data_IF_193027585200
#
_entry.id   IF_193027585200
#
_cell.length_a   1.000
_cell.length_b   1.000
_cell.length_c   1.000
_cell.angle_alpha   90.00
_cell.angle_beta   90.00
_cell.angle_gamma   90.00
#
_symmetry.space_group_name_H-M   'P 1'
#
loop_
_entity.id
_entity.type
_entity.pdbx_description
1 polymer ?
#
# COMPACT_ATOMS: atom_id res chain seq x y z
N UNK A 1 -8.90 0.61 13.76
CA UNK A 1 -8.83 -0.91 14.35
C UNK A 1 -9.90 -1.37 14.67
N UNK A 2 -10.71 -0.69 16.04
CA UNK A 2 -11.90 -1.46 16.18
C UNK A 2 -12.80 -1.82 15.18
N UNK A 3 -13.17 -0.84 14.02
CA UNK A 3 -14.13 -1.14 12.98
C UNK A 3 -13.72 -2.72 12.48
N UNK A 4 -12.32 -2.82 12.25
CA UNK A 4 -11.70 -4.08 11.79
C UNK A 4 -12.19 -5.32 12.32
N UNK A 5 -11.55 -5.12 13.54
CA UNK A 5 -11.84 -5.88 14.96
C UNK A 5 -13.32 -6.08 14.37
N UNK A 6 -14.39 -5.34 14.99
CA UNK A 6 -15.62 -5.81 14.80
C UNK A 6 -16.36 -6.43 13.54
N UNK A 7 -15.86 -6.18 12.46
CA UNK A 7 -16.06 -6.68 11.16
C UNK A 7 -15.26 -8.24 11.10
N UNK A 8 -14.31 -8.57 11.41
CA UNK A 8 -13.87 -9.97 11.76
C UNK A 8 -14.71 -11.06 13.24
N UNK A 9 -14.75 -10.39 13.91
CA UNK A 9 -16.08 -10.95 14.89
C UNK A 9 -17.25 -11.24 14.06
N UNK A 10 -17.92 -10.00 13.20
CA UNK A 10 -19.48 -10.74 12.44
C UNK A 10 -18.95 -11.80 11.50
N UNK A 11 -17.94 -11.73 11.01
CA UNK A 11 -17.73 -12.63 9.77
C UNK A 11 -17.23 -14.19 10.67
N UNK A 12 -16.87 -14.20 11.67
CA UNK A 12 -16.51 -15.36 12.69
C UNK A 12 -17.87 -15.80 13.44
N UNK A 13 -18.84 -15.17 13.32
CA UNK A 13 -19.92 -15.67 14.36
C UNK A 13 -21.11 -16.58 13.25
N UNK A 14 -20.88 -17.52 14.02
CA UNK A 14 -22.02 -19.18 13.82
C UNK A 14 -23.37 -18.72 13.37
N UNK A 15 -23.82 -17.64 14.39
CA UNK A 15 -25.33 -17.73 14.95
C UNK A 15 -25.49 -16.56 13.32
N UNK A 16 -24.95 -15.76 13.42
CA UNK A 16 -25.22 -14.97 12.19
C UNK A 16 -25.08 -15.39 10.38
N UNK A 17 -23.97 -16.41 10.40
CA UNK A 17 -23.55 -16.79 9.53
C UNK A 17 -25.26 -18.27 9.15
N UNK A 18 -25.43 -18.72 9.97
CA UNK A 18 -26.65 -19.65 9.66
C UNK A 18 -28.08 -18.18 9.74
N UNK A 19 -28.29 -17.48 10.20
CA UNK A 19 -29.52 -16.52 10.10
C UNK A 19 -29.24 -16.15 8.53
N UNK A 20 -28.12 -15.67 8.12
CA UNK A 20 -28.04 -15.22 6.63
C UNK A 20 -28.09 -16.29 5.55
N UNK A 21 -27.37 -17.51 5.72
CA UNK A 21 -27.90 -18.33 5.24
C UNK A 21 -29.48 -19.13 4.59
N UNK A 22 -30.12 -18.65 5.54
CA UNK A 22 -31.74 -19.42 5.69
C UNK A 22 -32.31 -17.87 4.89
N UNK A 23 -31.69 -16.68 5.03
CA UNK A 23 -32.19 -15.50 3.90
C UNK A 23 -31.11 -15.61 2.47
N UNK A 24 -31.06 -16.39 2.29
CA UNK A 24 -29.64 -16.75 0.90
C UNK A 24 -29.08 -16.12 0.83
N UNK A 25 -28.43 -15.51 1.75
CA UNK A 25 -27.48 -14.39 2.00
C UNK A 25 -26.13 -15.13 2.31
N UNK A 26 -24.72 -14.60 1.99
CA UNK A 26 -23.33 -14.56 2.61
C UNK A 26 -22.72 -13.24 2.85
N UNK A 27 -21.70 -13.10 4.03
CA UNK A 27 -20.63 -12.16 3.96
C UNK A 27 -19.62 -12.62 3.22
N UNK A 28 -19.24 -11.45 2.91
CA UNK A 28 -18.18 -11.23 1.82
C UNK A 28 -17.31 -9.93 2.08
N UNK A 29 -15.99 -10.36 2.09
CA UNK A 29 -14.74 -9.38 2.40
C UNK A 29 -14.55 -9.11 1.10
N UNK A 30 -14.47 -7.93 1.01
CA UNK A 30 -13.11 -7.18 -0.11
C UNK A 30 -12.22 -6.91 0.66
N UNK A 31 -11.52 -7.06 1.85
CA UNK A 31 -10.51 -6.49 2.13
C UNK A 31 -9.23 -7.19 2.05
N UNK A 32 -8.01 -6.39 2.01
CA UNK A 32 -6.85 -7.20 1.51
C UNK A 32 -6.09 -8.37 1.42
N UNK A 33 -6.75 -9.39 2.26
CA UNK A 33 -6.42 -10.92 2.12
C UNK A 33 -7.04 -11.42 1.43
N UNK A 34 -8.02 -10.87 0.49
CA UNK A 34 -8.52 -11.39 0.04
C UNK A 34 -7.79 -12.11 -1.91
N UNK A 35 -7.36 -13.15 -2.30
CA UNK A 35 -7.15 -13.49 -2.83
C UNK A 35 -7.65 -12.68 -4.62
N UNK A 36 -8.78 -12.48 -4.96
CA UNK A 36 -9.16 -11.55 -5.84
C UNK A 36 -8.82 -10.28 -5.95
N UNK A 37 -8.46 -9.81 -4.84
CA UNK A 37 -7.52 -8.31 -4.53
C UNK A 37 -6.18 -8.60 -5.42
N UNK A 38 -5.36 -9.86 -4.87
CA UNK A 38 -4.10 -9.87 -5.55
C UNK A 38 -4.05 -10.02 -6.72
N UNK A 39 -4.85 -11.28 -7.67
CA UNK A 39 -4.50 -11.67 -8.69
C UNK A 39 -4.50 -10.71 -9.96
N UNK A 40 -5.34 -9.98 -9.85
CA UNK A 40 -5.39 -8.56 -10.81
C UNK A 40 -4.72 -7.48 -10.79
N UNK A 41 -3.77 -7.48 -9.70
CA UNK A 41 -2.68 -6.71 -9.39
C UNK A 41 -1.33 -7.15 -10.37
N UNK A 42 -1.24 -8.55 -10.09
CA UNK A 42 -0.39 -9.12 -11.42
C UNK A 42 -0.15 -8.38 -12.56
N UNK A 43 -1.28 -8.48 -13.19
CA UNK A 43 -1.45 -7.73 -14.87
C UNK A 43 -0.87 -7.01 -14.51
N UNK A 44 -1.29 -5.59 -14.19
CA UNK A 44 -0.10 -4.56 -14.71
C UNK A 44 1.34 -4.39 -14.53
N UNK A 45 2.09 -5.62 -13.88
CA UNK A 45 3.22 -5.67 -13.96
C UNK A 45 3.76 -6.06 -15.36
N UNK A 46 3.00 -7.04 -15.47
CA UNK A 46 3.52 -7.10 -17.29
C UNK A 46 2.82 -6.30 -18.15
N UNK A 47 1.82 -5.63 -18.17
CA UNK A 47 1.08 -4.55 -18.83
C UNK A 47 2.46 -3.57 -18.77
N UNK A 48 3.20 -3.09 -17.58
CA UNK A 48 3.85 -2.03 -17.85
C UNK A 48 5.21 -2.84 -18.24
N UNK A 49 5.46 -4.10 -18.20
CA UNK A 49 7.25 -4.75 -18.90
C UNK A 49 6.29 -4.52 -20.74
N UNK A 50 5.26 -5.19 -20.98
CA UNK A 50 4.77 -4.78 -22.65
C UNK A 50 4.81 -3.52 -22.68
N UNK A 51 4.45 -2.52 -22.13
CA UNK A 51 4.70 -1.03 -22.34
C UNK A 51 6.03 -0.59 -22.75
N UNK A 52 6.57 -0.91 -22.09
CA UNK A 52 8.38 -0.97 -22.13
C UNK A 52 9.16 -1.06 -23.63
N UNK A 53 8.54 -2.51 -23.80
CA UNK A 53 9.00 -3.17 -24.63
C UNK A 53 8.43 -2.53 -26.00
N UNK A 54 7.19 -2.19 -25.97
CA UNK A 54 6.48 -1.60 -27.21
C UNK A 54 7.07 0.15 -27.44
N UNK A 55 7.72 0.58 -26.57
CA UNK A 55 8.18 1.79 -26.47
C UNK A 55 9.75 1.82 -26.27
N UNK A 56 10.18 0.58 -26.95
CA UNK A 56 11.70 0.22 -27.28
C UNK A 56 12.48 0.93 -25.74
N UNK A 57 11.87 0.65 -24.68
CA UNK A 57 12.78 0.94 -23.90
C UNK A 57 13.52 0.23 -23.22
N UNK A 58 12.95 -1.39 -23.40
CA UNK A 58 13.98 -2.23 -22.88
C UNK A 58 14.15 -3.13 -23.96
N UNK A 59 14.78 -4.15 -24.28
CA UNK A 59 14.70 -5.78 -24.75
C UNK A 59 13.68 -6.61 -24.33
N UNK A 60 13.52 -7.57 -25.26
CA UNK A 60 13.03 -8.78 -24.90
C UNK A 60 13.31 -9.73 -23.79
N UNK A 61 13.65 -9.84 -22.71
CA UNK A 61 14.71 -10.49 -21.18
C UNK A 61 15.24 -9.94 -20.62
N UNK A 62 15.17 -8.13 -20.83
CA UNK A 62 15.99 -7.52 -20.20
C UNK A 62 14.95 -7.08 -18.44
N UNK A 63 15.64 -7.30 -17.96
CA UNK A 63 15.48 -7.14 -16.17
C UNK A 63 14.85 -5.84 -15.94
N UNK A 64 13.91 -5.32 -15.37
CA UNK A 64 13.76 -4.29 -14.56
C UNK A 64 13.55 -4.33 -13.34
N UNK A 65 13.64 -3.15 -12.64
CA UNK A 65 12.95 -2.39 -11.20
C UNK A 65 11.89 -2.38 -11.45
N UNK A 66 10.88 -2.40 -9.95
CA UNK A 66 9.65 -1.73 -9.66
C UNK A 66 9.89 -1.80 -8.17
N UNK A 67 9.92 -0.30 -8.38
CA UNK A 67 9.36 0.94 -6.88
C UNK A 67 7.84 0.72 -6.51
N UNK A 68 7.91 0.18 -5.15
CA UNK A 68 6.28 0.30 -4.62
C UNK A 68 6.06 0.88 -3.66
N UNK A 69 5.35 1.84 -3.44
CA UNK A 69 4.69 2.31 -1.97
C UNK A 69 3.82 1.42 -1.22
N UNK A 70 4.60 0.82 -0.50
CA UNK A 70 3.94 -0.31 0.30
C UNK A 70 3.41 0.12 1.81
N UNK A 71 2.24 -0.38 1.96
CA UNK A 71 1.65 -0.81 3.16
C UNK A 71 1.47 -2.06 3.43
N UNK A 72 0.51 -2.73 3.02
CA UNK A 72 -0.31 -4.00 3.57
C UNK A 72 0.33 -5.60 2.71
N UNK A 73 0.94 -4.91 1.69
CA UNK A 73 2.35 -5.56 1.22
C UNK A 73 1.99 -6.37 0.11
N UNK A 74 -0.06 -6.54 -0.57
CA UNK A 74 -0.56 -7.12 -1.82
C UNK A 74 -0.40 -6.34 -3.13
N UNK A 75 0.35 -5.36 -3.07
CA UNK A 75 0.88 -4.55 -4.13
C UNK A 75 2.40 -5.60 -4.68
N UNK A 76 3.67 -4.82 -3.92
CA UNK A 76 4.58 -5.59 -4.34
C UNK A 76 4.61 -7.14 -4.40
N UNK A 77 3.87 -7.93 -3.48
CA UNK A 77 3.32 -9.36 -3.57
C UNK A 77 3.35 -9.39 -4.71
N UNK A 78 2.23 -8.73 -5.49
CA UNK A 78 2.21 -9.10 -6.99
C UNK A 78 3.01 -9.21 -7.94
N UNK A 79 3.88 -8.13 -7.81
CA UNK A 79 5.37 -8.31 -8.06
C UNK A 79 5.62 -9.19 -8.46
N UNK A 80 5.80 -9.85 -7.13
CA UNK A 80 7.06 -10.69 -6.99
C UNK A 80 6.18 -12.23 -7.62
N UNK A 81 4.71 -12.45 -7.30
CA UNK A 81 4.18 -13.54 -8.49
C UNK A 81 4.44 -13.32 -9.78
N UNK A 82 4.28 -12.04 -10.16
CA UNK A 82 4.48 -11.51 -11.88
C UNK A 82 5.90 -12.65 -12.20
N UNK A 83 7.21 -12.46 -11.16
CA UNK A 83 8.46 -12.74 -11.16
C UNK A 83 8.39 -14.17 -11.71
N UNK A 84 8.07 -14.57 -9.95
CA UNK A 84 7.21 -16.09 -10.32
C UNK A 84 7.28 -16.84 -11.38
N UNK A 85 6.06 -16.20 -12.14
CA UNK A 85 5.25 -16.29 -13.41
C UNK A 85 6.58 -16.64 -14.53
N UNK A 86 7.58 -16.05 -14.32
CA UNK A 86 8.81 -15.41 -15.42
C UNK A 86 8.74 -14.44 -15.91
N UNK A 87 8.12 -13.32 -15.48
CA UNK A 87 8.69 -11.75 -15.80
C UNK A 87 9.50 -11.12 -15.26
N UNK A 88 10.99 -11.05 -16.37
CA UNK A 88 12.35 -10.29 -15.84
C UNK A 88 12.12 -9.18 -14.96
N UNK A 89 12.23 -9.54 -13.74
CA UNK A 89 12.40 -8.51 -12.45
C UNK A 89 13.66 -9.06 -11.73
N UNK A 90 14.78 -7.49 -11.94
CA UNK A 90 15.62 -7.49 -11.00
C UNK A 90 15.18 -7.00 -9.79
N UNK A 91 14.98 -5.97 -9.25
CA UNK A 91 14.67 -5.54 -7.81
C UNK A 91 12.94 -4.91 -7.42
N UNK A 92 12.89 -5.70 -6.53
CA UNK A 92 11.42 -5.17 -5.90
C UNK A 92 11.55 -3.88 -4.93
N UNK A 93 11.49 -2.91 -4.69
CA UNK A 93 11.57 -2.07 -3.82
C UNK A 93 10.82 -1.71 -3.03
N UNK A 94 10.80 -1.90 -2.26
CA UNK A 94 9.56 -1.73 -0.92
C UNK A 94 9.85 -0.12 -0.19
N UNK A 95 8.85 0.90 -0.62
CA UNK A 95 9.30 1.85 -0.29
C UNK A 95 8.20 1.92 0.90
N UNK A 96 8.94 2.72 1.91
CA UNK A 96 7.83 2.63 3.20
C UNK A 96 7.41 4.11 3.72
N UNK A 97 6.50 4.14 4.60
CA UNK A 97 6.77 5.82 5.19
C UNK A 97 7.11 5.45 6.20
N UNK A 98 6.91 6.47 7.27
CA UNK A 98 7.76 6.53 9.04
C UNK A 98 7.27 5.60 9.28
N UNK A 99 6.34 4.89 9.38
CA UNK A 99 6.13 3.13 9.52
C UNK A 99 6.57 2.05 8.94
N UNK A 100 7.96 2.10 8.93
CA UNK A 100 9.00 1.69 8.32
C UNK A 100 9.16 -0.22 8.73
N UNK A 101 8.04 -1.20 9.21
CA UNK A 101 8.15 -1.98 9.88
C UNK A 101 8.84 -2.96 8.21
N UNK A 102 8.28 -2.45 7.40
CA UNK A 102 8.49 -3.89 6.21
C UNK A 102 10.01 -3.50 5.80
N UNK A 103 10.50 -1.99 5.96
CA UNK A 103 12.03 -1.87 6.01
C UNK A 103 13.10 -2.27 6.51
N UNK A 104 12.34 -2.37 7.57
CA UNK A 104 13.22 -2.80 8.92
C UNK A 104 13.49 -4.35 8.58
N UNK A 105 12.19 -4.95 8.22
CA UNK A 105 12.20 -6.55 8.17
C UNK A 105 12.99 -7.09 7.07
N UNK A 106 12.85 -6.33 5.56
CA UNK A 106 13.37 -6.34 4.49
C UNK A 106 15.32 -6.72 4.77
N UNK A 107 15.37 -5.64 5.89
CA UNK A 107 17.09 -4.96 6.06
C UNK A 107 17.18 -6.46 7.16
N UNK A 108 17.06 -6.56 7.80
CA UNK A 108 17.47 -7.48 8.69
C UNK A 108 16.60 -9.19 9.30
N UNK A 109 15.50 -9.05 8.68
CA UNK A 109 14.35 -10.35 8.88
C UNK A 109 13.78 -10.23 10.47
N UNK A 110 13.58 -9.30 11.13
CA UNK A 110 13.14 -8.87 11.83
C UNK A 110 11.59 -8.40 12.07
N UNK A 111 10.42 -8.86 12.38
CA UNK A 111 9.22 -7.89 12.10
C UNK A 111 9.21 -7.96 13.41
N UNK A 112 9.01 -6.60 13.86
CA UNK A 112 8.67 -5.93 15.60
C UNK A 112 7.12 -5.15 14.83
N UNK A 113 5.87 -5.36 15.55
CA UNK A 113 5.23 -5.07 15.95
C UNK A 113 4.84 -3.65 16.55
N UNK A 114 5.58 -3.94 17.83
CA UNK A 114 6.13 -3.37 19.57
C UNK A 114 6.41 -1.84 18.48
N UNK A 115 6.27 -0.97 18.39
CA UNK A 115 6.48 0.29 17.77
C UNK A 115 5.48 1.58 17.69
N UNK A 116 5.56 2.70 18.09
CA UNK A 116 5.30 3.78 17.60
C UNK A 116 4.45 3.77 16.33
N UNK A 117 3.04 4.22 16.48
CA UNK A 117 2.30 4.15 15.16
C UNK A 117 2.30 5.69 14.57
N UNK A 118 2.80 6.25 13.53
CA UNK A 118 2.48 7.55 12.72
C UNK A 118 1.41 7.76 12.19
N UNK A 119 0.99 9.05 12.32
CA UNK A 119 0.04 9.06 11.48
C UNK A 119 1.00 10.16 10.16
N UNK A 120 0.64 9.87 9.18
CA UNK A 120 1.68 10.53 7.88
C UNK A 120 0.91 11.17 6.77
N UNK A 121 1.35 11.72 5.71
CA UNK A 121 1.47 12.00 4.67
C UNK A 121 0.65 11.57 3.84
N UNK A 122 1.60 10.00 4.18
CA UNK A 122 0.98 8.94 3.10
C UNK A 122 -0.01 8.05 3.89
N UNK A 123 -0.97 8.10 3.76
CA UNK A 123 -1.97 7.39 5.18
C UNK A 123 -2.85 6.04 4.74
N UNK A 124 -2.68 6.02 3.15
CA UNK A 124 -2.45 4.46 3.38
C UNK A 124 -1.38 3.27 3.52
N UNK A 125 -0.29 4.18 3.64
CA UNK A 125 0.99 2.95 3.91
C UNK A 125 1.08 2.98 5.75
N UNK A 126 0.40 3.83 6.54
CA UNK A 126 0.57 3.94 8.21
C UNK A 126 -0.05 2.44 8.63
N UNK A 127 1.21 1.23 8.60
CA UNK A 127 0.46 0.26 9.38
C UNK A 127 2.04 0.01 10.34
N UNK A 128 1.40 -0.59 11.29
CA UNK A 128 2.66 -2.01 11.77
C UNK A 128 2.47 -3.10 11.78
N UNK A 129 1.38 -3.70 11.18
CA UNK A 129 0.80 -5.08 10.82
C UNK A 129 0.72 -5.39 8.94
N UNK A 130 1.81 -5.70 8.34
CA UNK A 130 1.46 -6.30 6.48
C UNK A 130 0.56 -7.24 6.34
N UNK A 131 -0.71 -7.26 6.36
CA UNK A 131 -1.75 -8.72 5.92
C UNK A 131 -1.23 -9.80 4.64
N UNK A 132 -0.81 -9.01 4.19
CA UNK A 132 0.03 -9.68 2.84
C UNK A 132 1.58 -10.53 3.56
N UNK A 133 2.01 -9.94 3.82
CA UNK A 133 3.60 -10.15 4.03
C UNK A 133 3.44 -12.04 4.77
N UNK A 134 2.64 -12.78 5.29
CA UNK A 134 2.81 -13.64 5.31
C UNK A 134 2.59 -14.85 4.24
N UNK A 135 2.09 -14.41 3.42
CA UNK A 135 1.87 -14.98 1.79
C UNK A 135 3.26 -15.27 1.20
N UNK A 136 4.46 -13.90 1.24
CA UNK A 136 5.31 -14.11 1.24
C UNK A 136 6.44 -15.41 2.10
N UNK A 137 6.32 -14.95 3.31
CA UNK A 137 6.88 -15.75 4.59
C UNK A 137 6.73 -17.50 3.86
N UNK A 138 5.69 -18.00 3.24
CA UNK A 138 5.23 -19.15 2.96
C UNK A 138 6.30 -19.31 1.87
N UNK A 139 6.47 -18.54 0.73
CA UNK A 139 6.82 -18.37 -0.09
C UNK A 139 8.02 -18.67 -0.29
N UNK A 140 9.11 -18.23 0.99
CA UNK A 140 10.24 -18.63 1.33
C UNK A 140 10.92 -19.52 2.05
N UNK A 141 10.00 -19.73 3.10
CA UNK A 141 10.26 -20.82 3.71
C UNK A 141 10.00 -21.96 3.11
N UNK A 142 9.74 -22.06 1.57
CA UNK A 142 9.61 -23.60 0.62
C UNK A 142 8.49 -23.97 1.47
N UNK A 143 7.56 -22.80 1.40
CA UNK A 143 6.11 -23.78 1.55
C UNK A 143 5.86 -24.68 2.73
N UNK A 144 6.67 -24.20 4.17
CA UNK A 144 6.44 -24.54 4.95
C UNK A 144 5.18 -24.03 6.15
N UNK A 145 4.17 -24.49 6.12
CA UNK A 145 3.05 -23.90 7.00
C UNK A 145 3.58 -23.74 8.27
N UNK A 146 4.23 -25.26 9.24
CA UNK A 146 4.53 -24.95 10.34
C UNK A 146 5.89 -24.13 10.55
N UNK A 147 6.44 -23.37 9.84
CA UNK A 147 7.56 -22.19 10.22
C UNK A 147 6.86 -21.11 10.12
N UNK A 148 5.81 -21.21 8.99
CA UNK A 148 5.32 -19.73 8.65
C UNK A 148 4.40 -19.74 10.44
N UNK A 149 3.73 -21.22 11.01
CA UNK A 149 2.61 -20.87 12.17
C UNK A 149 3.85 -20.63 13.11
N UNK A 150 4.62 -21.09 12.91
CA UNK A 150 5.57 -20.60 14.60
C UNK A 150 5.65 -19.04 14.11
N UNK A 151 6.50 -18.53 13.29
CA UNK A 151 6.35 -17.02 13.09
C UNK A 151 4.93 -16.05 13.18
N UNK A 152 3.97 -16.72 13.07
CA UNK A 152 2.50 -15.84 13.34
C UNK A 152 2.27 -16.01 14.67
N UNK A 153 2.39 -16.98 15.08
CA UNK A 153 1.98 -17.66 16.87
C UNK A 153 3.31 -16.54 17.36
N UNK A 154 4.58 -16.74 16.98
CA UNK A 154 5.60 -15.34 17.80
C UNK A 154 5.43 -13.99 17.34
N UNK A 155 4.43 -13.61 16.53
CA UNK A 155 3.97 -12.35 16.34
C UNK A 155 2.69 -12.04 17.06
N UNK A 156 1.89 -12.89 17.37
CA UNK A 156 0.50 -13.02 18.15
C UNK A 156 1.08 -12.78 19.86
N UNK A 157 1.55 -13.63 19.91
CA UNK A 157 2.20 -13.95 21.60
C UNK A 157 3.24 -12.92 21.91
N UNK A 158 4.11 -12.68 21.44
CA UNK A 158 5.31 -11.73 22.17
C UNK A 158 5.44 -10.54 21.43
N UNK A 159 4.64 -10.12 20.04
CA UNK A 159 4.26 -9.15 18.94
C UNK A 159 5.51 -8.85 18.54
N UNK A 160 6.37 -9.83 17.53
CA UNK A 160 7.51 -9.87 16.74
C UNK A 160 8.00 -11.11 16.42
N UNK A 161 8.32 -11.18 15.42
CA UNK A 161 9.02 -12.72 15.05
C UNK A 161 11.05 -12.59 14.40
N UNK A 162 11.84 -13.67 14.43
CA UNK A 162 13.28 -13.34 13.44
C UNK A 162 12.72 -14.64 12.27
N UNK A 163 12.40 -14.60 11.09
CA UNK A 163 13.08 -15.50 9.90
C UNK A 163 14.87 -15.93 10.31
N UNK A 164 14.78 -17.28 9.80
CA UNK A 164 15.81 -17.47 9.65
C UNK A 164 16.88 -17.06 8.14
N UNK A 165 18.21 -17.49 8.49
CA UNK A 165 19.26 -16.70 7.46
C UNK A 165 19.03 -17.50 6.11
N UNK A 166 18.18 -18.47 5.59
CA UNK A 166 18.04 -18.54 4.64
C UNK A 166 16.74 -18.23 3.56
N UNK A 167 16.00 -18.13 4.68
CA UNK A 167 14.57 -17.21 4.34
C UNK A 167 15.10 -15.62 3.94
N UNK A 168 15.74 -15.02 4.70
CA UNK A 168 16.58 -13.84 5.02
C UNK A 168 17.22 -13.76 3.81
N UNK A 169 18.43 -14.60 2.64
CA UNK A 169 19.04 -14.20 2.37
C UNK A 169 17.89 -14.34 0.82
N UNK A 170 16.90 -15.28 0.59
CA UNK A 170 16.24 -15.22 -0.32
C UNK A 170 15.48 -14.05 -0.42
N UNK A 171 15.06 -13.75 0.33
CA UNK A 171 14.23 -12.25 1.06
C UNK A 171 15.71 -11.11 0.18
N UNK A 172 16.30 -11.04 0.62
CA UNK A 172 17.60 -9.93 0.01
C UNK A 172 17.85 -9.89 -1.46
N UNK A 173 17.59 -11.33 -2.14
CA UNK A 173 18.22 -11.22 -3.44
C UNK A 173 17.32 -10.69 -4.40
N UNK A 174 16.09 -10.12 -3.58
CA UNK A 174 14.68 -9.83 -4.93
C UNK A 174 14.37 -8.34 -4.12
N UNK A 175 14.15 -8.33 -3.17
CA UNK A 175 13.40 -7.05 -2.30
C UNK A 175 14.70 -6.15 -1.24
N UNK A 176 14.20 -4.58 -1.67
CA UNK A 176 15.13 -3.83 -0.84
C UNK A 176 14.01 -3.18 -0.48
N UNK A 177 14.24 -2.66 1.25
CA UNK A 177 13.82 -2.27 1.81
C UNK A 177 14.53 -0.60 2.25
N UNK A 178 13.23 0.49 2.16
CA UNK A 178 13.70 1.95 2.44
C UNK A 178 12.19 2.47 2.91
N UNK A 179 12.45 3.77 3.43
CA UNK A 179 11.55 4.55 4.23
C UNK A 179 11.49 6.30 4.18
N UNK A 180 11.13 6.54 3.82
CA UNK A 180 10.69 8.07 3.92
C UNK A 180 10.15 8.91 4.90
N UNK A 181 10.19 10.10 5.95
CA UNK A 181 9.69 11.15 6.65
C UNK A 181 8.92 12.03 5.63
N UNK A 182 7.62 12.65 6.49
CA UNK A 182 6.51 13.49 5.53
C UNK A 182 7.66 14.93 5.17
N UNK A 183 8.46 14.83 6.28
CA UNK A 183 9.77 15.81 5.38
C UNK A 183 10.16 15.60 3.82
N UNK A 184 10.74 13.98 3.76
CA UNK A 184 11.44 13.77 2.90
C UNK A 184 10.75 13.69 1.86
N UNK A 185 9.14 13.07 2.14
CA UNK A 185 7.82 13.22 0.97
C UNK A 185 7.80 14.38 0.19
N UNK A 186 7.86 15.61 1.23
CA UNK A 186 7.39 16.90 0.81
C UNK A 186 8.72 17.27 0.07
N UNK A 187 10.11 17.12 0.25
CA UNK A 187 10.99 17.89 -0.39
C UNK A 187 11.13 17.01 -1.67
N UNK A 188 10.62 15.69 -1.65
CA UNK A 188 10.74 14.60 -3.26
C UNK A 188 9.58 15.22 -3.57
N UNK A 189 8.25 15.62 -3.35
CA UNK A 189 7.54 16.15 -4.73
C UNK A 189 7.57 17.45 -5.59
N UNK A 190 8.61 18.25 -4.19
CA UNK A 190 9.09 19.53 -4.91
C UNK A 190 10.36 19.00 -6.11
N UNK A 191 10.85 18.21 -5.72
CA UNK A 191 12.21 17.95 -6.31
C UNK A 191 11.69 17.27 -8.01
N UNK A 192 10.53 16.44 -7.81
CA UNK A 192 10.44 15.82 -8.57
C UNK A 192 9.62 17.09 -9.73
N UNK A 193 8.97 17.96 -9.25
CA UNK A 193 7.79 18.86 -10.46
C UNK A 193 9.14 19.75 -10.39
N UNK A 194 10.00 20.25 -9.75
CA UNK A 194 11.32 21.77 -10.48
C UNK A 194 12.03 20.68 -11.39
N UNK A 195 12.16 19.16 -11.64
CA UNK A 195 13.40 18.46 -12.64
C UNK A 195 12.28 18.10 -13.40
N UNK A 196 11.12 17.47 -13.51
CA UNK A 196 10.20 16.86 -14.51
C UNK A 196 9.05 17.53 -15.02
N UNK A 197 8.57 18.57 -14.59
CA UNK A 197 7.55 19.04 -14.40
C UNK A 197 6.06 18.33 -14.19
N UNK A 198 5.96 17.22 -13.23
CA UNK A 198 5.24 16.01 -13.02
C UNK A 198 5.02 16.64 -11.73
N UNK A 199 3.72 16.20 -11.32
CA UNK A 199 3.31 16.63 -9.75
C UNK A 199 3.12 14.78 -9.48
N UNK A 200 3.13 14.40 -8.90
CA UNK A 200 3.09 13.41 -7.73
C UNK A 200 2.22 13.31 -6.92
N UNK A 201 1.50 12.73 -6.05
CA UNK A 201 0.91 12.36 -5.40
C UNK A 201 1.89 11.84 -4.06
N UNK A 202 1.90 11.89 -2.46
CA UNK A 202 2.69 11.53 -1.50
C UNK A 202 3.39 9.83 -1.36
N UNK A 203 2.55 9.16 -1.56
CA UNK A 203 2.87 7.75 -1.96
C UNK A 203 3.92 7.72 -2.63
N UNK A 204 3.59 7.95 -4.14
CA UNK A 204 4.88 8.10 -5.10
C UNK A 204 6.19 8.65 -4.95
N UNK A 205 5.39 9.94 -4.39
CA UNK A 205 7.14 10.47 -3.67
C UNK A 205 7.74 9.38 -2.93
N UNK A 206 6.83 8.90 -1.95
CA UNK A 206 7.31 8.49 -0.91
C UNK A 206 8.64 6.71 -1.72
N UNK A 207 7.94 7.07 -3.00
CA UNK A 207 8.57 5.57 -3.69
C UNK A 207 9.87 6.35 -4.33
N UNK A 208 10.10 7.56 -5.07
CA UNK A 208 10.94 8.50 -5.93
C UNK A 208 11.90 8.44 -4.35
N UNK A 209 11.82 9.07 -3.25
CA UNK A 209 12.65 9.03 -2.36
C UNK A 209 13.43 7.93 -1.87
N UNK A 210 12.83 7.01 -2.14
CA UNK A 210 13.67 5.53 -1.44
C UNK A 210 14.43 4.94 -2.40
N UNK A 211 14.08 5.22 -3.84
CA UNK A 211 14.57 4.95 -5.17
C UNK A 211 15.96 6.02 -5.13
N UNK A 212 15.87 6.95 -5.05
CA UNK A 212 17.01 8.00 -5.16
C UNK A 212 18.04 7.55 -4.24
N UNK A 213 17.35 6.94 -3.29
CA UNK A 213 18.64 6.66 -2.14
C UNK A 213 19.63 5.16 -2.27
N UNK A 214 18.29 4.41 -2.84
CA UNK A 214 18.89 3.37 -3.65
C UNK A 214 19.84 3.15 -4.51
N UNK A 215 19.30 4.24 -5.80
CA UNK A 215 20.15 4.23 -6.89
C UNK A 215 21.73 4.98 -6.31
N UNK A 216 22.01 5.74 -5.75
CA UNK A 216 23.16 6.23 -5.14
C UNK A 216 23.60 5.41 -4.33
N UNK A 217 23.12 4.54 -3.98
CA UNK A 217 23.94 3.73 -3.05
C UNK A 217 24.50 2.30 -3.51
N UNK A 218 23.42 1.75 -4.69
CA UNK A 218 23.85 0.73 -5.44
C UNK A 218 24.74 0.88 -7.03
N UNK A 219 24.71 2.19 -7.14
CA UNK A 219 25.35 2.40 -8.61
C UNK A 219 24.28 1.29 -9.54
N UNK A 220 22.84 1.19 -8.94
CA UNK A 220 22.20 0.09 -10.18
C UNK A 220 21.21 1.30 -11.11
N UNK A 221 21.78 0.83 -12.17
CA UNK A 221 21.08 1.25 -13.46
C UNK A 221 20.14 1.21 -14.41
N UNK A 222 19.31 -0.20 -13.89
CA UNK A 222 18.82 -0.89 -13.82
C UNK A 222 17.08 -0.28 -14.44
N UNK A 223 16.46 -0.54 -15.90
CA UNK A 223 15.44 0.82 -15.97
C UNK A 223 14.34 -0.05 -14.66
N UNK A 224 13.48 1.22 -14.43
CA UNK A 224 12.47 1.32 -13.21
C UNK A 224 11.56 1.95 -13.10
N UNK A 225 10.37 0.88 -13.65
CA UNK A 225 8.88 1.29 -13.23
C UNK A 225 8.58 1.65 -11.71
N UNK A 226 7.99 2.68 -11.44
CA UNK A 226 7.73 3.67 -10.33
C UNK A 226 5.85 3.15 -10.16
N UNK A 227 5.66 2.42 -9.12
CA UNK A 227 3.69 2.03 -9.46
C UNK A 227 3.07 3.30 -8.51
N UNK A 228 2.61 4.24 -9.10
CA UNK A 228 1.92 5.18 -8.51
C UNK A 228 0.67 5.05 -8.42
N UNK A 229 0.64 4.81 -7.08
CA UNK A 229 -0.92 4.42 -6.48
C UNK A 229 -1.98 5.44 -6.55
N UNK A 230 -1.59 6.56 -6.42
CA UNK A 230 -3.23 7.14 -6.13
C UNK A 230 -2.79 8.50 -7.15
N UNK A 231 -4.12 9.41 -7.63
CA UNK A 231 -3.83 10.46 -8.32
C UNK A 231 -3.47 11.76 -6.90
N UNK A 232 -2.75 13.11 -7.46
CA UNK A 232 -1.91 13.73 -6.36
C UNK A 232 -3.34 14.43 -5.96
N UNK A 233 -4.42 14.60 -6.50
CA UNK A 233 -5.14 15.31 -6.16
C UNK A 233 -6.25 14.80 -4.69
N UNK A 234 -5.86 13.24 -4.83
CA UNK A 234 -6.55 12.75 -3.32
C UNK A 234 -6.04 13.10 -1.63
N UNK A 235 -4.90 13.91 -2.24
CA UNK A 235 -3.73 14.17 -1.17
C UNK A 235 -3.75 15.24 -1.29
N UNK A 236 -4.39 16.33 -1.62
CA UNK A 236 -4.10 17.48 -1.98
C UNK A 236 -3.50 18.86 -1.14
N UNK A 237 -3.82 18.66 -0.24
CA UNK A 237 -3.28 19.28 1.66
C UNK A 237 -1.95 19.11 1.09
N UNK A 238 -1.44 17.90 1.38
CA UNK A 238 0.16 17.68 1.11
C UNK A 238 0.93 17.67 -0.10
N UNK A 239 0.24 17.78 -1.10
CA UNK A 239 0.84 17.63 -2.36
C UNK A 239 1.03 19.56 -2.58
N UNK A 240 0.07 20.21 -2.70
CA UNK A 240 0.11 21.88 -1.93
C UNK A 240 0.82 22.22 -1.47
N UNK A 241 1.46 21.63 -0.46
CA UNK A 241 2.36 22.01 0.84
C UNK A 241 3.65 21.72 -0.05
N UNK A 242 3.65 20.68 -0.27
CA UNK A 242 5.06 20.26 -1.22
C UNK A 242 5.09 21.44 -2.69
N UNK A 243 4.33 21.71 -3.16
CA UNK A 243 4.69 22.65 -3.85
C UNK A 243 4.66 23.89 -3.81
N UNK A 244 3.86 24.29 -3.31
CA UNK A 244 3.75 25.89 -2.96
C UNK A 244 4.73 25.93 -1.72
N UNK A 245 5.01 25.73 -0.55
CA UNK A 245 5.85 25.29 0.45
C UNK A 245 4.83 25.29 1.77
N UNK A 246 5.55 24.65 2.47
CA UNK A 246 5.40 24.22 4.48
C UNK A 246 3.58 25.19 4.48
N UNK A 247 2.81 24.51 4.57
CA UNK A 247 1.26 25.09 5.55
C UNK A 247 0.81 25.64 4.64
N UNK A 248 1.25 25.66 2.97
CA UNK A 248 0.21 26.36 2.20
C UNK A 248 -1.30 25.84 2.14
N UNK A 249 -1.40 25.36 2.62
CA UNK A 249 -2.94 24.08 2.67
C UNK A 249 -3.49 24.85 3.85
N UNK A 250 -3.14 25.56 4.79
CA UNK A 250 -3.62 25.94 6.07
C UNK A 250 -4.46 27.24 5.89
N UNK A 251 -6.19 26.92 6.41
CA UNK A 251 -7.29 27.18 6.18
C UNK A 251 -7.47 27.12 4.80
N UNK A 252 -7.02 26.73 4.07
CA UNK A 252 -7.48 26.49 2.18
C UNK A 252 -8.46 25.48 2.41
N UNK A 253 -9.59 25.57 1.36
CA UNK A 253 -10.70 24.80 1.43
C UNK A 253 -10.20 23.61 0.48
N UNK A 254 -10.62 22.51 0.39
CA UNK A 254 -10.18 21.30 -0.28
C UNK A 254 -10.69 22.02 -1.97
N UNK A 255 -11.66 22.37 -1.90
CA UNK A 255 -12.42 22.86 -3.84
C UNK A 255 -10.83 24.18 -4.08
N UNK A 256 -10.93 24.98 -3.43
CA UNK A 256 -9.79 25.70 -3.40
C UNK A 256 -8.31 24.95 -3.66
N UNK A 257 -8.00 24.37 -3.14
CA UNK A 257 -6.55 23.04 -3.28
C UNK A 257 -6.70 22.48 -4.66
N UNK A 258 -7.70 21.65 -4.98
CA UNK A 258 -7.55 21.18 -5.82
C UNK A 258 -7.68 21.67 -7.42
N UNK A 259 -7.93 23.05 -7.36
CA UNK A 259 -8.62 24.11 -8.31
C UNK A 259 -7.10 24.68 -8.61
N UNK A 260 -6.32 24.92 -7.41
CA UNK A 260 -4.94 25.33 -7.96
C UNK A 260 -3.49 24.07 -8.18
N UNK A 261 -3.74 23.06 -7.72
CA UNK A 261 -3.47 22.13 -7.85
C UNK A 261 -3.55 21.56 -9.57
N UNK A 262 -4.96 21.70 -10.16
CA UNK A 262 -5.07 21.41 -11.21
C UNK A 262 -4.49 22.73 -12.32
N UNK A 263 -4.63 23.80 -12.21
CA UNK A 263 -4.04 24.58 -12.62
C UNK A 263 -2.49 24.69 -12.96
N UNK A 264 -1.66 24.51 -11.62
CA UNK A 264 -0.42 23.80 -11.74
C UNK A 264 0.33 23.12 -12.36
N UNK A 265 -0.23 21.50 -12.25
CA UNK A 265 0.27 20.44 -12.74
C UNK A 265 -0.62 20.43 -14.06
N UNK A 266 -1.42 21.30 -14.28
CA UNK A 266 -1.95 20.61 -15.83
C UNK A 266 -2.99 19.45 -15.65
N UNK A 267 -3.17 18.92 -14.90
CA UNK A 267 -3.66 17.52 -15.06
C UNK A 267 -5.43 18.04 -14.89
N UNK A 268 -6.28 17.14 -15.20
CA UNK A 268 -7.50 17.85 -15.12
C UNK A 268 -8.16 17.30 -13.79
N UNK A 269 -9.11 17.26 -13.44
CA UNK A 269 -9.84 17.88 -11.65
C UNK A 269 -10.38 16.04 -12.35
N UNK A 270 -10.61 15.11 -11.61
CA UNK A 270 -11.36 13.82 -11.62
C UNK A 270 -12.56 14.10 -11.64
N UNK A 271 -13.89 13.96 -12.83
CA UNK A 271 -14.94 14.25 -12.10
C UNK A 271 -15.67 13.65 -10.73
N UNK A 272 -15.28 12.52 -10.46
CA UNK A 272 -15.63 12.36 -8.71
C UNK A 272 -15.07 13.11 -7.85
N UNK A 273 -14.45 13.85 -8.21
CA UNK A 273 -13.89 14.62 -7.32
C UNK A 273 -14.77 16.10 -7.12
N UNK A 274 -14.96 16.60 -8.29
CA UNK A 274 -15.21 18.23 -8.91
C UNK A 274 -17.14 18.20 -7.72
N UNK A 275 -16.80 19.24 -6.98
CA UNK A 275 -18.08 19.21 -6.07
C UNK A 275 -18.62 17.94 -5.06
N UNK A 276 -17.77 17.29 -4.43
CA UNK A 276 -17.64 16.56 -3.95
C UNK A 276 -18.09 17.11 -2.43
N UNK A 277 -17.02 18.19 -2.46
CA UNK A 277 -17.79 19.05 -0.73
C UNK A 277 -19.18 19.41 -0.75
N UNK A 278 -19.95 19.51 -1.81
CA UNK A 278 -21.61 20.08 -1.86
C UNK A 278 -22.06 18.58 -2.22
N UNK A 279 -21.66 17.35 -2.12
CA UNK A 279 -22.63 16.75 -1.87
C UNK A 279 -23.21 15.93 -0.74
N UNK A 280 -24.47 15.30 -0.57
CA UNK A 280 -25.06 15.16 0.66
C UNK A 280 -24.47 14.18 1.78
N UNK A 281 -24.31 13.97 2.43
CA UNK A 281 -23.46 12.84 2.95
C UNK A 281 -24.81 11.96 3.38
N UNK A 282 -24.35 10.60 2.74
CA UNK A 282 -25.60 9.62 2.74
C UNK A 282 -25.42 8.69 3.84
N UNK A 283 -24.44 8.89 4.42
CA UNK A 283 -24.04 7.70 5.34
C UNK A 283 -23.82 8.57 7.03
N UNK A 284 -24.85 8.19 7.76
CA UNK A 284 -24.81 9.64 9.04
C UNK A 284 -24.48 8.74 10.48
N UNK A 285 -25.23 7.57 10.55
CA UNK A 285 -24.94 6.86 11.24
C UNK A 285 -23.59 6.16 11.86
N UNK A 286 -23.57 6.58 13.33
CA UNK A 286 -22.25 5.81 14.03
C UNK A 286 -22.99 4.76 15.24
N UNK A 287 -21.96 3.73 15.13
CA UNK A 287 -22.14 2.93 15.63
C UNK A 287 -21.47 2.43 16.61
N UNK A 288 -21.80 2.19 18.12
CA UNK A 288 -20.34 1.71 18.96
C UNK A 288 -20.12 0.43 18.89
N UNK A 289 -18.49 0.43 19.40
CA UNK A 289 -18.19 -0.86 19.00
C UNK A 289 -18.74 -2.63 19.77
N UNK A 290 -19.67 -2.48 20.58
CA UNK A 290 -20.45 -3.38 21.17
C UNK A 290 -21.72 -3.57 20.44
N UNK A 291 -22.40 -2.64 19.45
CA UNK A 291 -23.18 -2.05 19.25
C UNK A 291 -23.48 -2.94 17.21
N UNK A 292 -21.91 -3.35 16.94
CA UNK A 292 -22.01 -3.25 15.44
C UNK A 292 -22.85 -4.95 15.01
N UNK A 293 -23.03 -5.68 15.61
CA UNK A 293 -23.71 -6.96 15.55
C UNK A 293 -25.04 -6.91 15.33
N UNK A 294 -25.66 -6.30 16.65
CA UNK A 294 -27.25 -5.85 16.40
C UNK A 294 -27.43 -4.82 15.50
N UNK A 295 -26.50 -3.77 14.98
CA UNK A 295 -27.26 -2.63 14.18
C UNK A 295 -27.29 -3.61 12.53
N UNK A 296 -25.90 -3.96 12.02
CA UNK A 296 -25.67 -4.71 11.31
C UNK A 296 -26.77 -6.27 10.72
N UNK A 297 -27.51 -6.65 11.97
CA UNK A 297 -28.50 -7.97 11.77
C UNK A 297 -29.86 -6.63 11.68
N UNK A 298 -30.06 -5.85 12.26
CA UNK A 298 -31.24 -4.47 11.71
C UNK A 298 -31.06 -4.25 10.57
N UNK A 299 -30.18 -3.82 9.94
CA UNK A 299 -29.73 -3.59 8.76
C UNK A 299 -30.01 -4.49 7.58
N UNK A 300 -29.73 -5.80 7.63
CA UNK A 300 -30.19 -6.61 6.90
C UNK A 300 -31.43 -7.39 7.02
N UNK A 301 -32.21 -7.26 8.14
CA UNK A 301 -33.37 -7.25 8.26
C UNK A 301 -33.41 -8.85 8.96
N UNK A 302 -32.89 -8.96 9.67
CA UNK A 302 -32.39 -10.40 10.33
C UNK A 302 -32.83 -10.24 11.70
N UNK A 303 -33.26 -9.76 11.97
CA UNK A 303 -34.00 -9.37 13.36
C UNK A 303 -35.33 -10.64 13.55
#
# INVERSE_FOLDING_TARGET
DDAQTGVKQLFGDPQLAEKLARGGRLLSSANSINWGRLVPQIAYYFSAYADLLAREKIELGEAVNFVVPTGNFGNILAAWYARSMGLPVHKLICASNRNKVLSDFIRNGHYDKRREFYRTNAPSMDILISSNLERLLFELSDRSSDVVRGWMSDLAEQGHYQIDSQSLRRLQEVFVGGFADDNGTVRTIRELYDRCDYVVDTHTAVGFNVYGRYAARSGDETKTVFVATASPFKFAEAVADGLFGNGYARGRSTETLLTELSAESGLELPPALTGLDRREIRHTRKVGKQDLLAVVTELLGLN
#
